data_IF_767038284283
#
_entry.id   IF_767038284283
#
_cell.length_a   1.000
_cell.length_b   1.000
_cell.length_c   1.000
_cell.angle_alpha   90.00
_cell.angle_beta   90.00
_cell.angle_gamma   90.00
#
_symmetry.space_group_name_H-M   'P 1'
#
loop_
_entity.id
_entity.type
_entity.pdbx_description
1 polymer ?
#
# COMPACT_ATOMS: atom_id res chain seq x y z
N UNK A 1 -5.14 -65.88 -27.48
CA UNK A 1 -4.96 -65.51 -26.43
C UNK A 1 -3.43 -64.15 -26.56
N UNK A 2 -3.88 -62.80 -26.69
CA UNK A 2 -2.88 -62.08 -26.80
C UNK A 2 -4.07 -60.62 -27.53
N UNK A 3 -4.38 -59.61 -26.81
CA UNK A 3 -5.15 -59.10 -27.28
C UNK A 3 -5.51 -58.11 -25.79
N UNK A 4 -4.50 -58.02 -24.48
CA UNK A 4 -5.17 -57.36 -23.26
C UNK A 4 -3.94 -56.44 -22.63
N UNK A 5 -2.71 -56.33 -23.85
CA UNK A 5 -1.49 -55.36 -23.22
C UNK A 5 -1.75 -54.08 -23.62
N UNK A 6 -2.17 -53.80 -24.79
CA UNK A 6 -2.58 -52.40 -25.59
C UNK A 6 -3.29 -51.18 -24.92
N UNK A 7 -4.12 -51.48 -24.47
CA UNK A 7 -5.25 -50.60 -23.87
C UNK A 7 -4.85 -50.25 -22.83
N UNK A 8 -3.96 -50.54 -22.07
CA UNK A 8 -3.53 -49.86 -20.68
C UNK A 8 -2.33 -48.21 -20.99
N UNK A 9 -1.47 -48.96 -21.98
CA UNK A 9 -0.45 -47.99 -22.00
C UNK A 9 -0.93 -46.08 -22.85
N UNK A 10 -2.34 -46.20 -23.49
CA UNK A 10 -2.70 -45.18 -24.03
C UNK A 10 -3.82 -44.22 -22.87
N UNK A 11 -4.18 -45.05 -21.75
CA UNK A 11 -4.92 -44.31 -20.92
C UNK A 11 -3.88 -43.17 -20.18
N UNK A 12 -2.57 -44.29 -19.91
CA UNK A 12 -1.51 -43.05 -18.80
C UNK A 12 -0.97 -41.63 -19.76
N UNK A 13 -1.21 -42.20 -21.47
CA UNK A 13 -0.52 -41.16 -21.37
C UNK A 13 -1.44 -39.78 -22.02
N UNK A 14 -2.95 -39.89 -22.37
CA UNK A 14 -3.78 -39.01 -21.92
C UNK A 14 -3.99 -37.93 -20.73
N UNK A 15 -3.68 -38.86 -19.26
CA UNK A 15 -3.73 -38.11 -18.18
C UNK A 15 -2.48 -37.27 -17.60
N UNK A 16 -1.84 -37.67 -18.12
CA UNK A 16 -0.05 -36.89 -18.19
C UNK A 16 -0.29 -35.57 -19.29
N UNK A 17 -1.17 -35.41 -19.92
CA UNK A 17 -1.57 -33.58 -20.71
C UNK A 17 -2.14 -33.25 -20.40
N UNK A 18 -3.08 -33.15 -19.17
CA UNK A 18 -3.69 -32.14 -18.80
C UNK A 18 -3.51 -31.49 -17.79
N UNK A 19 -2.55 -31.59 -17.11
CA UNK A 19 -1.93 -31.25 -16.03
C UNK A 19 -0.89 -29.92 -16.43
N UNK A 20 -0.86 -29.87 -17.35
CA UNK A 20 0.31 -28.66 -17.61
C UNK A 20 -0.08 -27.28 -18.04
N UNK A 21 -1.39 -26.98 -18.41
CA UNK A 21 -2.38 -25.79 -18.58
C UNK A 21 -2.64 -25.10 -17.11
N UNK A 22 -2.75 -25.41 -15.87
CA UNK A 22 -2.84 -24.55 -15.14
C UNK A 22 -1.98 -23.53 -14.24
N UNK A 23 -0.82 -23.58 -14.87
CA UNK A 23 -0.14 -22.70 -14.53
C UNK A 23 0.17 -21.40 -15.23
N UNK A 24 -0.54 -20.62 -15.86
CA UNK A 24 -0.66 -19.66 -16.58
C UNK A 24 0.10 -19.00 -15.51
N UNK A 25 0.92 -17.53 -16.25
CA UNK A 25 2.01 -16.57 -15.45
C UNK A 25 0.80 -15.79 -14.95
N UNK A 26 1.11 -15.75 -13.65
CA UNK A 26 0.28 -14.79 -12.96
C UNK A 26 0.79 -13.08 -13.31
N UNK A 27 -0.63 -12.88 -13.89
CA UNK A 27 0.11 -11.44 -14.54
C UNK A 27 0.43 -10.64 -13.22
N UNK A 28 2.02 -10.12 -13.30
CA UNK A 28 2.46 -8.90 -12.60
C UNK A 28 1.39 -7.64 -12.53
N UNK A 29 0.34 -7.81 -12.04
CA UNK A 29 -0.40 -6.12 -11.94
C UNK A 29 0.77 -5.39 -11.87
N UNK A 30 1.51 -4.61 -12.38
CA UNK A 30 2.32 -3.48 -12.32
C UNK A 30 1.41 -2.17 -11.57
N UNK A 31 1.52 -2.57 -10.45
CA UNK A 31 0.94 -1.67 -9.24
C UNK A 31 1.72 -0.16 -10.20
N UNK A 32 1.02 0.80 -10.38
CA UNK A 32 1.84 1.83 -10.72
C UNK A 32 2.13 2.60 -9.74
N UNK A 33 3.53 2.39 -9.39
CA UNK A 33 4.35 2.60 -8.68
C UNK A 33 4.52 3.93 -8.98
N UNK A 34 4.34 4.87 -8.01
CA UNK A 34 4.29 6.76 -7.88
C UNK A 34 5.82 6.65 -8.20
N UNK A 35 6.51 8.15 -8.22
CA UNK A 35 7.77 8.35 -8.63
C UNK A 35 8.71 8.10 -7.53
N UNK A 36 8.15 7.53 -6.50
CA UNK A 36 9.35 7.37 -5.16
C UNK A 36 8.73 5.39 -5.03
N UNK A 37 10.48 4.54 -4.53
CA UNK A 37 10.18 3.83 -4.03
C UNK A 37 9.02 3.49 -3.29
N UNK A 38 8.41 2.35 -3.30
CA UNK A 38 7.11 2.02 -1.77
C UNK A 38 7.84 2.22 -0.96
N UNK A 39 9.34 2.45 -0.05
CA UNK A 39 9.42 2.13 1.14
C UNK A 39 10.14 3.60 1.30
N UNK A 40 10.35 4.65 0.89
CA UNK A 40 10.45 5.66 1.24
C UNK A 40 9.18 6.66 1.76
N UNK A 41 9.04 6.56 2.85
CA UNK A 41 7.73 7.27 3.31
C UNK A 41 8.28 8.84 4.13
N UNK A 42 9.71 8.93 4.11
CA UNK A 42 10.37 10.33 4.80
C UNK A 42 10.19 11.06 3.21
N UNK A 43 10.66 10.71 2.58
CA UNK A 43 11.16 11.10 0.97
C UNK A 43 8.92 11.62 0.59
N UNK A 44 8.46 11.09 0.52
CA UNK A 44 6.93 10.93 -0.22
C UNK A 44 6.42 11.82 0.96
N UNK A 45 6.22 11.78 2.52
CA UNK A 45 6.24 12.98 3.45
C UNK A 45 6.89 14.41 2.91
N UNK A 46 7.75 14.32 2.97
CA UNK A 46 8.51 15.81 2.33
C UNK A 46 7.84 16.50 1.05
N UNK A 47 7.64 15.68 0.24
CA UNK A 47 7.10 15.87 -0.73
C UNK A 47 5.33 16.41 -1.34
N UNK A 48 4.80 15.73 -0.34
CA UNK A 48 3.41 15.91 -0.47
C UNK A 48 2.60 16.54 0.83
N UNK A 49 3.26 15.93 1.92
CA UNK A 49 2.39 16.47 3.65
C UNK A 49 3.06 17.07 3.97
N UNK A 50 4.75 17.53 4.10
CA UNK A 50 5.19 18.29 4.90
C UNK A 50 5.03 20.07 5.10
N UNK A 51 4.90 20.26 3.60
CA UNK A 51 4.00 21.54 3.08
C UNK A 51 2.98 22.53 4.28
N UNK A 52 2.13 21.56 4.65
CA UNK A 52 1.12 21.43 5.49
C UNK A 52 1.71 20.95 7.38
N UNK A 53 1.91 20.10 7.08
CA UNK A 53 2.13 19.19 8.53
C UNK A 53 3.39 19.56 8.72
N UNK A 54 4.26 20.03 8.59
CA UNK A 54 5.77 20.34 8.92
C UNK A 54 6.50 18.84 9.16
N UNK A 55 7.91 19.55 8.35
CA UNK A 55 8.95 18.53 8.48
C UNK A 55 9.07 17.25 9.47
N UNK A 56 8.87 17.65 10.94
CA UNK A 56 8.60 17.14 11.97
C UNK A 56 7.11 16.72 12.27
N UNK A 57 6.09 16.61 11.88
CA UNK A 57 4.59 16.15 12.01
C UNK A 57 4.03 17.48 12.85
N UNK A 58 4.58 18.28 13.46
CA UNK A 58 4.03 19.51 14.25
C UNK A 58 3.26 20.84 13.68
N UNK A 59 2.97 20.85 12.20
CA UNK A 59 2.64 21.56 11.46
C UNK A 59 3.45 22.60 11.23
N UNK A 60 3.00 23.75 10.04
CA UNK A 60 3.84 24.82 9.51
C UNK A 60 3.14 26.02 10.72
N UNK A 61 3.75 27.12 10.64
CA UNK A 61 3.07 28.19 11.31
C UNK A 61 2.13 28.51 10.81
N UNK A 62 1.93 28.60 9.30
CA UNK A 62 0.54 28.95 8.48
C UNK A 62 -0.71 28.58 9.06
N UNK A 63 -0.45 26.97 9.04
CA UNK A 63 -1.32 25.88 9.58
C UNK A 63 -1.94 25.20 10.93
N UNK A 64 -0.98 25.65 11.55
CA UNK A 64 -1.09 25.17 13.00
C UNK A 64 -2.16 26.75 13.90
N UNK A 65 -2.80 26.00 14.35
CA UNK A 65 -4.27 26.63 14.91
C UNK A 65 -5.64 26.77 14.03
N UNK A 66 -5.36 25.83 12.75
CA UNK A 66 -6.63 26.40 11.47
C UNK A 66 -6.74 24.81 11.36
N UNK A 67 -6.88 24.18 12.98
CA UNK A 67 -7.79 22.78 12.96
C UNK A 67 -6.88 21.37 12.15
N UNK A 68 -5.73 21.01 11.85
CA UNK A 68 -4.43 20.75 11.41
C UNK A 68 -4.32 19.90 12.94
N UNK A 69 -3.87 18.32 12.95
CA UNK A 69 -3.34 17.58 14.03
C UNK A 69 -1.70 17.78 14.31
N UNK A 70 -1.28 18.24 15.67
CA UNK A 70 0.28 17.69 15.25
C UNK A 70 0.27 16.36 15.44
N UNK A 71 0.52 16.11 14.46
CA UNK A 71 1.36 14.30 14.31
C UNK A 71 2.00 13.97 15.34
N UNK A 72 2.63 14.76 16.17
CA UNK A 72 3.88 14.34 16.43
C UNK A 72 3.55 14.35 18.36
N UNK A 73 2.64 14.84 18.58
CA UNK A 73 1.58 14.72 19.93
C UNK A 73 1.72 13.50 20.50
N UNK A 74 2.53 12.50 21.18
CA UNK A 74 1.61 11.62 21.98
C UNK A 74 0.27 11.23 22.20
N UNK A 75 -0.46 12.53 22.64
CA UNK A 75 -2.34 11.85 22.52
C UNK A 75 -2.67 11.87 21.11
N UNK A 76 -2.49 12.18 20.64
CA UNK A 76 -2.87 12.45 19.34
C UNK A 76 -2.51 10.96 18.63
N UNK A 77 -1.04 10.48 18.64
CA UNK A 77 -0.75 9.19 17.89
C UNK A 77 -1.32 8.27 18.60
N UNK A 78 -1.72 8.52 20.48
CA UNK A 78 -2.59 7.35 20.80
C UNK A 78 -4.22 7.08 20.49
N UNK A 79 -4.61 8.05 20.09
CA UNK A 79 -6.24 8.40 19.85
C UNK A 79 -6.27 7.84 18.35
N UNK A 80 -5.97 7.61 17.08
CA UNK A 80 -5.84 7.38 16.19
C UNK A 80 -5.28 5.69 15.79
N UNK A 81 -5.35 5.12 15.29
CA UNK A 81 -5.53 3.50 14.89
C UNK A 81 -4.23 3.75 13.30
N UNK A 82 -3.70 3.06 12.78
CA UNK A 82 -3.40 3.17 11.93
C UNK A 82 -4.26 3.13 10.21
N UNK A 83 -5.09 2.11 10.45
CA UNK A 83 -6.41 2.43 9.62
C UNK A 83 -7.01 3.53 9.63
N UNK A 84 -6.84 4.32 10.80
CA UNK A 84 -7.69 5.44 10.74
C UNK A 84 -6.51 6.74 10.17
N UNK A 85 -5.60 7.21 10.48
CA UNK A 85 -4.33 7.54 9.23
C UNK A 85 -4.54 7.55 7.89
N UNK A 86 -4.56 6.20 7.36
CA UNK A 86 -4.25 5.59 5.91
C UNK A 86 -5.85 5.87 5.39
N UNK A 87 -6.96 5.67 6.21
CA UNK A 87 -8.20 6.21 5.69
C UNK A 87 -8.48 7.67 5.47
N UNK A 88 -8.01 8.46 6.50
CA UNK A 88 -7.53 10.02 6.61
C UNK A 88 -6.93 10.00 5.34
N UNK A 89 -5.71 9.66 4.73
CA UNK A 89 -4.86 9.94 3.65
C UNK A 89 -5.03 9.90 2.32
N UNK A 90 -6.47 8.78 2.58
CA UNK A 90 -7.23 8.37 0.96
C UNK A 90 -8.27 9.33 0.85
N UNK A 91 -8.92 9.50 1.65
CA UNK A 91 -10.45 10.49 2.13
C UNK A 91 -9.92 12.06 2.03
N UNK A 92 -8.82 12.38 3.05
CA UNK A 92 -8.41 13.84 2.99
C UNK A 92 -9.68 14.39 4.09
N UNK A 93 -9.68 15.65 4.18
CA UNK A 93 -10.49 15.87 5.08
C UNK A 93 -10.52 17.52 5.27
N UNK A 94 -11.83 18.61 4.60
CA UNK A 94 -11.51 19.73 5.11
C UNK A 94 -10.78 20.02 3.91
N UNK A 95 -9.43 20.59 4.36
CA UNK A 95 -8.56 21.72 3.85
C UNK A 95 -7.44 20.26 2.94
N UNK A 96 -7.56 19.31 3.43
CA UNK A 96 -6.62 18.36 2.97
C UNK A 96 -7.13 17.41 2.53
N UNK A 97 -6.70 17.23 1.08
CA UNK A 97 -6.65 16.84 -0.36
C UNK A 97 -7.11 15.18 -0.02
N UNK A 98 -7.48 14.39 -0.32
CA UNK A 98 -7.54 13.07 -0.87
C UNK A 98 -6.09 12.78 -1.73
N UNK A 99 -5.79 11.57 -1.51
CA UNK A 99 -4.71 11.29 -1.96
C UNK A 99 -5.14 9.26 -2.74
N UNK A 100 -6.49 8.92 -2.20
CA UNK A 100 -6.44 7.63 -2.68
C UNK A 100 -6.53 7.25 -4.08
N UNK A 101 -6.44 8.50 -5.04
CA UNK A 101 -6.36 7.57 -6.68
C UNK A 101 -4.84 8.32 -6.52
N UNK A 102 -4.48 9.03 -5.40
CA UNK A 102 -2.89 9.29 -6.66
C UNK A 102 -1.37 8.52 -5.69
N UNK A 103 -1.80 7.67 -4.51
CA UNK A 103 -1.04 6.83 -4.01
C UNK A 103 -1.66 5.26 -3.87
N UNK A 104 -0.56 4.44 -4.40
CA UNK A 104 -0.48 2.74 -4.16
C UNK A 104 -1.22 2.34 -2.26
N UNK A 105 -1.38 1.51 -2.12
CA UNK A 105 -1.22 0.98 -1.01
C UNK A 105 -0.34 1.05 -0.36
N UNK A 106 0.96 0.63 -0.69
CA UNK A 106 2.24 0.66 -0.11
C UNK A 106 2.64 2.15 -0.02
N UNK A 107 2.49 2.80 -0.49
CA UNK A 107 2.66 4.87 -0.78
C UNK A 107 1.93 4.97 0.88
N UNK A 108 1.05 4.78 0.98
CA UNK A 108 -0.10 4.52 1.79
C UNK A 108 0.53 4.36 3.05
N UNK A 109 1.06 3.24 3.30
CA UNK A 109 1.31 2.07 4.03
C UNK A 109 2.46 2.89 4.94
N UNK A 110 3.52 3.28 3.93
CA UNK A 110 4.85 3.68 3.94
C UNK A 110 4.31 5.35 4.61
N UNK A 111 3.56 6.31 4.41
CA UNK A 111 3.07 7.33 4.91
C UNK A 111 2.99 6.88 6.66
N UNK A 112 1.95 5.74 6.59
CA UNK A 112 1.24 6.19 7.96
C UNK A 112 2.50 5.48 8.83
N UNK A 113 3.91 4.69 8.64
CA UNK A 113 4.73 4.63 9.34
C UNK A 113 5.48 5.78 9.25
N UNK A 114 5.90 6.62 8.54
CA UNK A 114 6.41 8.06 8.85
C UNK A 114 5.62 9.02 9.91
N UNK A 115 4.18 8.59 9.92
CA UNK A 115 3.47 9.55 11.16
C UNK A 115 3.77 9.29 12.06
N UNK A 116 3.88 7.82 12.22
CA UNK A 116 4.56 7.01 13.50
C UNK A 116 5.45 7.86 14.02
N UNK A 117 6.67 7.85 13.10
CA UNK A 117 7.76 8.12 13.42
C UNK A 117 7.70 9.63 14.19
N UNK A 118 7.30 10.53 14.02
CA UNK A 118 7.25 11.84 14.35
C UNK A 118 6.97 11.71 16.14
N UNK A 119 6.31 10.60 16.65
CA UNK A 119 5.88 10.43 18.01
C UNK A 119 6.98 10.98 18.85
N UNK A 120 6.50 11.83 19.88
CA UNK A 120 7.99 12.42 21.01
C UNK A 120 7.41 12.23 22.21
#
# INVERSE_FOLDING_TARGET
MEKRGRFRLITIFLVGLTVLLVNGPKALTSNMAGPYPPSDGMALYGSKCAICHGKDGSGTAQWRGKGQPDLSSAEWQKSRSDSQIAERIRQGKGKMPPFGKKLSDEEVTALVKQVRNFRR
#
